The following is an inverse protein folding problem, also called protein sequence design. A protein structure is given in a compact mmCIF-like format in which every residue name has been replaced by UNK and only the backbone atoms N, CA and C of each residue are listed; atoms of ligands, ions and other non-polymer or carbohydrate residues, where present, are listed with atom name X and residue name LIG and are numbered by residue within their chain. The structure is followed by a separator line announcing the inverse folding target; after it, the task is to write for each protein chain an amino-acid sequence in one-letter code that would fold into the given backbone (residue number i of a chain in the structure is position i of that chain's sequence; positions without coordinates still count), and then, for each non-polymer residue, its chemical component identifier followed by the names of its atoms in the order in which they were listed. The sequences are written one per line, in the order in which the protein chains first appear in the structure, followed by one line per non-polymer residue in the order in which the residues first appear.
data_IF_297832105996
#
_entry.id   IF_297832105996
#
_cell.length_a   1.000
_cell.length_b   1.000
_cell.length_c   1.000
_cell.angle_alpha   90.00
_cell.angle_beta   90.00
_cell.angle_gamma   90.00
#
_symmetry.space_group_name_H-M   'P 1'
#
loop_
_entity.id
_entity.type
_entity.pdbx_description
1 polymer ?
#
# COMPACT_ATOMS: atom_id res chain seq x y z
N UNK A 1 9.03 -2.74 -16.16
CA UNK A 1 9.84 -3.33 -14.59
C UNK A 1 11.00 -4.67 -15.42
N UNK A 2 10.51 -5.51 -15.71
CA UNK A 2 11.42 -6.45 -15.97
C UNK A 2 12.66 -5.71 -16.90
N UNK A 3 12.51 -5.65 -18.25
CA UNK A 3 13.48 -4.76 -19.12
C UNK A 3 14.16 -4.08 -18.31
N UNK A 4 13.82 -3.16 -17.87
CA UNK A 4 14.47 -2.16 -16.64
C UNK A 4 15.59 -3.24 -15.92
N UNK A 5 14.91 -4.19 -14.88
CA UNK A 5 15.49 -4.56 -13.69
C UNK A 5 16.87 -5.13 -14.59
N UNK A 6 16.80 -5.95 -15.76
CA UNK A 6 17.89 -6.63 -16.71
C UNK A 6 18.77 -5.57 -16.84
N UNK A 7 18.71 -4.49 -17.27
CA UNK A 7 19.36 -3.72 -17.79
C UNK A 7 20.07 -2.90 -16.75
N UNK A 8 19.46 -2.62 -15.73
CA UNK A 8 19.90 -1.58 -14.20
C UNK A 8 20.82 -2.68 -13.46
N UNK A 9 20.19 -4.32 -13.27
CA UNK A 9 20.78 -4.71 -11.90
C UNK A 9 19.70 -4.54 -10.93
N UNK A 10 19.11 -4.08 -11.25
CA UNK A 10 18.02 -3.45 -10.27
C UNK A 10 17.01 -5.26 -10.07
N UNK A 11 16.40 -4.71 -8.70
CA UNK A 11 14.85 -5.73 -8.46
C UNK A 11 14.07 -4.79 -7.93
N UNK A 12 13.52 -3.87 -9.11
CA UNK A 12 12.09 -3.16 -8.55
C UNK A 12 10.95 -4.04 -9.03
N UNK A 13 10.00 -4.34 -8.11
CA UNK A 13 8.56 -4.70 -7.82
C UNK A 13 7.30 -3.74 -8.51
N UNK A 14 6.25 -4.35 -8.70
CA UNK A 14 4.72 -3.98 -8.87
C UNK A 14 4.04 -2.92 -8.26
N UNK A 15 3.69 -2.10 -7.95
CA UNK A 15 2.59 -1.71 -6.84
C UNK A 15 1.16 -0.77 -7.41
N UNK A 16 0.07 -1.86 -7.83
CA UNK A 16 -0.54 -1.63 -8.92
C UNK A 16 -2.13 -0.83 -8.09
N UNK A 17 -2.73 -0.38 -8.01
CA UNK A 17 -3.95 0.18 -7.73
C UNK A 17 -4.72 -0.27 -8.80
N UNK A 18 -5.88 -0.76 -8.13
CA UNK A 18 -7.08 -0.71 -8.21
C UNK A 18 -8.27 0.69 -8.51
N UNK A 19 -8.43 1.62 -9.03
CA UNK A 19 -8.71 2.68 -9.49
C UNK A 19 -10.64 2.67 -9.68
N UNK A 20 -11.64 3.05 -8.29
CA UNK A 20 -12.86 2.99 -9.18
C UNK A 20 -13.62 1.93 -9.15
N UNK A 21 -13.23 0.92 -8.50
CA UNK A 21 -13.65 -0.28 -8.70
C UNK A 21 -15.33 -0.84 -9.36
N UNK A 22 -16.44 -0.01 -8.16
CA UNK A 22 -17.23 0.17 -8.49
C UNK A 22 -18.00 1.07 -9.73
N UNK A 23 -17.50 1.63 -10.65
CA UNK A 23 -17.56 2.00 -11.90
C UNK A 23 -17.53 1.03 -12.56
N UNK A 24 -16.37 0.45 -12.68
CA UNK A 24 -16.06 -0.38 -13.37
C UNK A 24 -16.84 -1.43 -13.57
N UNK A 25 -17.53 -1.81 -12.27
CA UNK A 25 -18.31 -3.34 -12.37
C UNK A 25 -19.38 -2.48 -13.12
N UNK A 26 -20.03 -1.70 -13.01
CA UNK A 26 -21.54 -1.02 -13.11
C UNK A 26 -20.86 -1.23 -14.67
N UNK A 27 -20.22 -1.02 -15.42
CA UNK A 27 -19.72 -1.28 -17.06
C UNK A 27 -19.81 -2.63 -17.33
N UNK A 28 -19.44 -3.33 -16.79
CA UNK A 28 -19.32 -5.23 -17.06
C UNK A 28 -17.64 -5.51 -17.01
N UNK A 29 -16.37 -4.05 -16.68
CA UNK A 29 -15.24 -4.45 -16.44
C UNK A 29 -15.35 -4.88 -14.74
N UNK A 30 -14.56 -6.31 -15.21
CA UNK A 30 -13.99 -6.47 -13.64
C UNK A 30 -11.92 -6.22 -14.01
N UNK A 31 -12.39 -5.37 -13.34
CA UNK A 31 -10.46 -4.47 -13.49
C UNK A 31 -9.98 -5.46 -12.51
N UNK A 32 -10.57 -5.34 -11.19
CA UNK A 32 -9.43 -6.33 -10.47
C UNK A 32 -8.86 -7.99 -10.91
N UNK A 33 -10.06 -8.27 -11.44
CA UNK A 33 -10.00 -9.50 -12.26
C UNK A 33 -8.46 -9.62 -13.53
N UNK A 34 -9.12 -8.54 -14.52
CA UNK A 34 -8.30 -8.42 -15.53
C UNK A 34 -6.67 -7.96 -15.07
N UNK A 35 -6.33 -7.49 -14.22
CA UNK A 35 -5.25 -6.97 -13.62
C UNK A 35 -4.81 -8.16 -12.91
N UNK A 36 -5.01 -8.94 -11.84
CA UNK A 36 -4.36 -10.00 -11.45
C UNK A 36 -4.18 -11.38 -12.77
N UNK A 37 -4.89 -11.18 -13.61
CA UNK A 37 -5.13 -11.94 -14.92
C UNK A 37 -3.54 -11.40 -15.62
N UNK A 38 -3.82 -10.35 -15.93
CA UNK A 38 -2.41 -9.23 -16.58
C UNK A 38 -0.76 -9.75 -15.55
N UNK A 39 -1.01 -9.58 -14.09
CA UNK A 39 -0.34 -9.86 -13.12
C UNK A 39 0.69 -11.26 -13.22
N UNK A 40 -0.42 -12.18 -13.65
CA UNK A 40 0.30 -13.89 -13.77
C UNK A 40 0.44 -14.23 -14.88
N UNK A 41 0.02 -13.78 -16.31
CA UNK A 41 0.30 -13.68 -17.22
C UNK A 41 2.18 -13.31 -17.36
N UNK A 42 2.75 -11.96 -16.38
CA UNK A 42 4.01 -11.34 -16.31
C UNK A 42 4.79 -12.44 -15.28
N UNK A 43 4.44 -13.66 -14.70
CA UNK A 43 4.45 -14.21 -13.88
C UNK A 43 4.82 -13.67 -12.40
N UNK A 44 3.51 -12.46 -11.69
CA UNK A 44 3.29 -11.96 -10.71
C UNK A 44 2.29 -12.87 -10.21
N UNK A 45 2.49 -13.91 -9.00
CA UNK A 45 1.40 -14.51 -8.76
C UNK A 45 1.54 -14.79 -7.00
N UNK A 46 2.43 -14.52 -6.06
CA UNK A 46 2.87 -14.59 -5.35
C UNK A 46 3.58 -13.42 -4.25
N UNK A 47 3.44 -13.30 -2.93
CA UNK A 47 4.11 -12.44 -2.65
C UNK A 47 5.77 -11.63 -2.53
N UNK A 48 6.16 -13.31 -3.00
CA UNK A 48 7.67 -13.21 -3.28
C UNK A 48 8.18 -12.65 -4.47
N UNK A 49 7.28 -12.91 -5.60
CA UNK A 49 7.38 -11.98 -6.61
C UNK A 49 7.41 -10.56 -6.93
N UNK A 50 7.40 -10.09 -5.80
CA UNK A 50 7.67 -8.59 -5.45
C UNK A 50 6.62 -7.73 -5.94
N UNK A 51 5.82 -7.45 -5.68
CA UNK A 51 4.25 -6.79 -6.12
C UNK A 51 3.35 -6.90 -5.40
N UNK A 52 2.60 -5.87 -4.87
CA UNK A 52 1.61 -5.55 -4.55
C UNK A 52 0.00 -5.07 -5.23
N UNK A 53 -1.25 -5.41 -4.72
CA UNK A 53 -1.98 -4.73 -5.01
C UNK A 53 -2.94 -4.00 -4.12
N UNK A 54 -3.55 -2.67 -4.26
CA UNK A 54 -3.99 -1.60 -3.10
C UNK A 54 -5.22 -1.45 -4.16
N UNK A 55 -6.42 -0.99 -3.11
CA UNK A 55 -7.11 -0.40 -3.18
C UNK A 55 -7.96 -0.02 -2.35
N UNK A 56 -8.50 1.28 -2.26
CA UNK A 56 -9.78 2.03 -1.44
C UNK A 56 -10.97 1.18 -0.67
N UNK A 57 -11.59 0.51 -2.05
CA UNK A 57 -13.08 -0.35 -2.02
C UNK A 57 -12.73 -1.85 -1.26
N UNK A 58 -12.71 -1.64 0.07
CA UNK A 58 -12.89 -2.90 0.75
C UNK A 58 -13.59 -4.18 0.19
N UNK A 59 -14.52 -4.07 -0.24
CA UNK A 59 -15.57 -4.96 -0.89
C UNK A 59 -14.73 -5.29 -2.15
N UNK A 60 -13.58 -4.49 -2.82
CA UNK A 60 -12.84 -5.02 -4.00
C UNK A 60 -11.99 -5.77 -3.20
N UNK A 61 -11.33 -5.47 -2.56
CA UNK A 61 -9.90 -6.21 -1.92
C UNK A 61 -10.63 -7.90 -1.28
N UNK A 62 -11.73 -7.58 -0.30
CA UNK A 62 -12.69 -8.65 -0.11
C UNK A 62 -12.89 -9.64 -1.22
N UNK A 63 -13.29 -9.15 -2.22
CA UNK A 63 -13.94 -10.15 -3.54
C UNK A 63 -12.24 -10.49 -4.47
N UNK A 64 -11.31 -9.79 -4.63
CA UNK A 64 -10.10 -10.14 -5.34
C UNK A 64 -9.49 -11.39 -3.84
N UNK A 65 -9.43 -11.32 -2.64
CA UNK A 65 -9.24 -12.38 -1.78
C UNK A 65 -10.02 -13.23 -2.20
N UNK A 66 -11.41 -13.90 -2.20
CA UNK A 66 -12.07 -15.06 -2.39
C UNK A 66 -11.58 -15.22 -3.65
N UNK A 67 -11.81 -14.24 -4.47
CA UNK A 67 -11.51 -15.24 -5.91
C UNK A 67 -9.68 -15.59 -6.48
N UNK A 68 -9.08 -15.27 -5.86
CA UNK A 68 -7.48 -15.82 -5.90
C UNK A 68 -6.79 -16.22 -5.05
N UNK A 69 -6.97 -16.18 -3.88
CA UNK A 69 -6.62 -16.66 -2.67
C UNK A 69 -5.43 -16.10 -2.29
N UNK A 70 -4.91 -16.19 -0.87
CA UNK A 70 -4.28 -15.51 -0.44
C UNK A 70 -2.53 -15.20 -0.71
N UNK A 71 -2.22 -15.78 -1.74
CA UNK A 71 -0.86 -15.38 -2.88
C UNK A 71 -1.03 -13.83 -2.83
N UNK A 72 -2.00 -13.52 -3.51
CA UNK A 72 -2.20 -12.16 -4.15
C UNK A 72 -1.67 -11.44 -2.73
N UNK A 73 -0.90 -10.55 -2.58
CA UNK A 73 -0.40 -9.41 -1.56
C UNK A 73 -1.74 -8.18 -1.98
N UNK A 74 -2.15 -8.06 -0.36
CA UNK A 74 -3.31 -6.99 -1.18
C UNK A 74 -2.85 -5.82 -0.07
N UNK A 75 -3.28 -4.86 -0.41
CA UNK A 75 -3.14 -3.37 0.75
C UNK A 75 -4.61 -2.58 0.66
N UNK A 76 -5.02 -2.44 1.72
CA UNK A 76 -6.21 -1.43 2.23
C UNK A 76 -5.75 0.08 2.06
N UNK A 77 -6.28 0.93 1.20
CA UNK A 77 -5.71 2.06 1.14
C UNK A 77 -6.62 2.74 2.58
N UNK A 78 -6.54 3.50 3.71
CA UNK A 78 -6.86 4.44 3.97
C UNK A 78 -7.22 5.64 4.02
N UNK A 79 -8.31 6.55 3.77
CA UNK A 79 -8.40 8.32 4.13
C UNK A 79 -8.48 8.51 4.70
N UNK A 80 -8.99 9.89 5.12
CA UNK A 80 -10.00 10.22 6.55
C UNK A 80 -11.07 9.88 6.65
N UNK A 81 -11.29 9.89 7.85
CA UNK A 81 -12.88 8.77 8.04
C UNK A 81 -12.90 7.90 8.23
N UNK A 82 -11.66 6.81 7.45
CA UNK A 82 -11.45 5.35 7.56
C UNK A 82 -11.50 4.91 9.48
N UNK A 83 -12.06 3.60 9.42
CA UNK A 83 -11.82 3.02 10.91
C UNK A 83 -10.20 2.52 10.83
N UNK A 84 -9.53 3.33 11.93
CA UNK A 84 -7.96 2.83 12.40
C UNK A 84 -8.16 2.39 13.60
N UNK A 85 -9.75 1.96 14.21
CA UNK A 85 -9.41 1.40 15.43
C UNK A 85 -8.96 -0.06 15.68
N UNK A 86 -8.13 -0.95 16.20
CA UNK A 86 -7.94 -1.93 16.57
C UNK A 86 -9.24 -3.19 15.99
N UNK A 87 -10.48 -3.16 16.18
CA UNK A 87 -11.56 -3.57 15.49
C UNK A 87 -11.81 -3.41 14.26
N UNK A 88 -11.40 -1.97 13.35
CA UNK A 88 -11.35 -1.92 12.13
C UNK A 88 -10.47 -2.54 11.19
N UNK A 89 -8.87 -2.74 11.87
CA UNK A 89 -7.83 -3.20 11.80
C UNK A 89 -7.88 -4.58 11.61
N UNK A 90 -8.41 -5.32 12.67
CA UNK A 90 -8.70 -6.45 12.84
C UNK A 90 -9.37 -7.25 11.24
N UNK A 91 -10.45 -6.55 11.55
CA UNK A 91 -11.25 -6.65 10.14
C UNK A 91 -10.09 -6.41 8.40
N UNK A 92 -9.58 -6.01 8.62
CA UNK A 92 -8.74 -5.28 7.49
C UNK A 92 -8.12 -6.60 7.05
N UNK A 93 -7.35 -7.40 8.48
CA UNK A 93 -6.46 -8.04 8.73
C UNK A 93 -6.92 -9.49 8.36
N UNK A 94 -8.41 -9.68 7.99
CA UNK A 94 -8.92 -10.86 7.82
C UNK A 94 -8.97 -10.76 6.23
N UNK A 95 -8.42 -9.86 5.36
CA UNK A 95 -8.49 -10.35 3.71
C UNK A 95 -7.52 -9.29 3.53
N UNK A 96 -6.73 -8.28 3.75
CA UNK A 96 -5.49 -7.66 3.54
C UNK A 96 -4.42 -7.97 4.10
N UNK A 97 -2.91 -8.00 3.96
CA UNK A 97 -1.92 -8.15 3.93
C UNK A 97 -1.15 -6.81 4.53
N UNK A 98 -1.39 -5.40 4.23
CA UNK A 98 -1.01 -4.47 4.47
C UNK A 98 -2.09 -3.41 4.54
N UNK A 99 -1.94 -2.23 5.15
CA UNK A 99 -2.28 -0.85 5.08
C UNK A 99 -1.51 0.11 4.70
N UNK A 100 -1.93 0.94 3.98
CA UNK A 100 -1.80 2.06 3.19
C UNK A 100 -2.70 3.43 3.89
N UNK A 101 -2.40 3.87 4.91
CA UNK A 101 -2.81 5.12 5.46
C UNK A 101 -2.26 6.46 4.84
N UNK A 102 -3.13 7.45 4.76
CA UNK A 102 -3.01 8.43 4.90
C UNK A 102 -1.87 8.79 5.67
N UNK A 103 -0.73 9.96 5.96
CA UNK A 103 -0.21 10.61 6.72
C UNK A 103 -0.62 11.17 7.50
N UNK A 104 -1.96 11.51 7.41
CA UNK A 104 -2.58 12.28 8.20
C UNK A 104 -3.29 11.82 9.45
N UNK A 105 -3.21 10.15 9.08
CA UNK A 105 -4.17 9.06 10.00
C UNK A 105 -2.76 8.54 10.99
N UNK A 106 -1.48 8.69 10.75
CA UNK A 106 -0.70 8.01 11.71
C UNK A 106 0.49 8.91 11.96
N UNK A 107 0.26 10.41 11.83
CA UNK A 107 0.90 11.41 12.45
C UNK A 107 -0.17 12.43 12.70
N UNK A 108 -0.71 13.02 14.19
CA UNK A 108 0.72 12.36 15.67
C UNK A 108 0.09 11.81 15.94
N UNK A 109 -0.81 10.44 15.55
CA UNK A 109 -1.19 9.93 16.17
C UNK A 109 -0.51 8.39 16.12
N UNK A 110 0.38 7.79 17.06
CA UNK A 110 1.71 6.95 17.04
C UNK A 110 1.29 5.29 16.83
N UNK A 111 -0.42 5.03 17.33
CA UNK A 111 -0.59 3.80 17.94
C UNK A 111 -0.89 2.80 16.99
N UNK A 112 -1.15 3.85 15.46
CA UNK A 112 -1.60 3.06 14.31
C UNK A 112 -0.66 1.88 13.98
N UNK A 113 0.54 1.98 13.71
CA UNK A 113 1.66 1.36 13.30
C UNK A 113 1.52 -0.03 14.48
N UNK A 114 1.99 0.53 15.39
CA UNK A 114 1.93 -0.69 16.58
C UNK A 114 0.95 -1.80 16.44
N UNK A 115 -0.09 -1.01 16.29
CA UNK A 115 -1.68 -1.86 16.67
C UNK A 115 -1.25 -2.76 15.01
N UNK A 116 -0.99 -2.10 14.14
CA UNK A 116 -1.14 -2.79 12.96
C UNK A 116 -0.06 -3.71 12.73
N UNK A 117 0.87 -3.75 13.84
CA UNK A 117 1.83 -4.91 13.45
C UNK A 117 1.97 -5.81 14.21
N UNK A 118 1.10 -6.04 15.52
CA UNK A 118 0.29 -6.38 16.51
C UNK A 118 -0.68 -7.37 15.13
N UNK A 119 -1.48 -6.94 14.41
CA UNK A 119 -2.09 -7.68 13.93
C UNK A 119 -1.83 -8.74 12.63
N UNK A 120 -0.62 -8.02 12.31
CA UNK A 120 0.11 -8.64 11.13
C UNK A 120 -0.17 -8.35 9.69
N UNK A 121 -0.43 -6.45 10.02
CA UNK A 121 -0.49 -6.04 8.74
C UNK A 121 0.65 -5.07 8.64
N UNK A 122 1.37 -5.26 7.60
CA UNK A 122 2.32 -4.16 7.18
C UNK A 122 1.62 -2.91 6.92
N UNK A 123 2.43 -1.58 7.16
CA UNK A 123 2.19 -0.14 7.20
C UNK A 123 3.12 0.78 5.89
N UNK A 124 2.37 1.18 4.89
CA UNK A 124 2.46 1.73 3.86
C UNK A 124 2.18 3.20 3.63
N UNK A 125 2.48 3.99 4.13
CA UNK A 125 1.31 5.11 4.19
C UNK A 125 1.98 6.13 2.90
N UNK A 126 0.60 7.08 2.16
CA UNK A 126 0.65 7.70 1.81
C UNK A 126 0.67 9.23 1.89
N UNK A 127 0.85 10.24 1.41
CA UNK A 127 1.89 10.39 0.19
C UNK A 127 3.39 11.39 0.72
N UNK A 128 4.21 11.10 0.70
CA UNK A 128 5.24 11.54 0.89
C UNK A 128 5.34 12.74 0.45
N UNK A 129 5.90 14.13 0.21
CA UNK A 129 5.91 15.15 -0.66
C UNK A 129 7.09 15.79 -0.17
N UNK A 130 7.73 16.25 -1.06
CA UNK A 130 8.99 17.41 -0.27
C UNK A 130 8.84 18.44 -0.75
N UNK A 131 7.75 18.75 -1.93
CA UNK A 131 6.93 20.08 -1.71
C UNK A 131 5.87 20.76 -1.28
N UNK A 132 5.39 19.82 -0.18
CA UNK A 132 4.45 19.57 0.32
C UNK A 132 4.75 18.94 2.01
N UNK A 133 5.18 19.38 2.52
CA UNK A 133 5.26 19.12 4.16
C UNK A 133 3.92 18.84 5.08
N UNK A 134 3.83 17.91 5.64
CA UNK A 134 2.97 18.33 6.86
C UNK A 134 3.07 19.13 8.21
N UNK A 135 2.07 19.74 8.85
CA UNK A 135 2.48 20.25 9.94
C UNK A 135 3.30 19.89 10.52
N UNK A 136 4.12 20.25 11.39
CA UNK A 136 5.50 20.10 12.28
C UNK A 136 7.07 19.52 11.55
N UNK A 137 6.91 19.63 9.93
CA UNK A 137 8.26 19.11 9.54
C UNK A 137 8.22 20.15 8.75
N UNK A 138 9.96 20.31 8.77
CA UNK A 138 10.15 21.54 8.16
C UNK A 138 11.52 20.89 6.83
N UNK A 139 11.82 19.74 7.09
CA UNK A 139 12.26 19.22 6.02
C UNK A 139 11.83 17.84 5.71
N UNK A 140 11.81 17.62 4.50
CA UNK A 140 11.43 16.28 3.69
C UNK A 140 11.79 14.59 4.30
N UNK A 141 13.22 14.76 4.55
CA UNK A 141 14.18 14.02 5.31
C UNK A 141 13.80 13.65 6.81
N UNK A 142 13.91 14.61 7.37
CA UNK A 142 12.77 14.95 9.17
C UNK A 142 11.75 13.91 8.77
N UNK A 143 10.87 14.78 7.94
CA UNK A 143 9.53 13.56 8.00
C UNK A 143 9.84 11.89 7.14
N UNK A 144 10.41 11.29 6.24
CA UNK A 144 11.37 10.29 5.96
C UNK A 144 11.60 9.60 7.37
N UNK A 145 12.56 10.18 8.57
CA UNK A 145 12.92 9.10 9.34
C UNK A 145 12.09 9.44 10.42
N UNK A 146 11.29 10.37 10.85
CA UNK A 146 10.49 10.09 11.64
C UNK A 146 9.16 9.21 11.43
N UNK A 147 8.99 8.85 10.34
CA UNK A 147 7.78 7.76 9.68
C UNK A 147 9.03 5.90 10.02
N UNK A 148 10.07 6.19 9.14
CA UNK A 148 10.78 4.96 8.74
C UNK A 148 11.59 4.60 10.05
N UNK A 149 12.17 5.67 10.89
CA UNK A 149 12.85 5.27 11.99
C UNK A 149 12.37 5.13 13.23
N UNK A 150 11.22 6.09 13.13
CA UNK A 150 10.43 6.67 14.35
C UNK A 150 9.22 5.69 14.34
N UNK A 151 8.17 5.43 13.94
CA UNK A 151 7.18 4.82 13.67
C UNK A 151 7.69 3.45 13.15
N UNK A 152 8.60 2.74 12.93
CA UNK A 152 8.77 1.51 11.90
C UNK A 152 7.61 1.21 10.66
N UNK A 153 7.40 1.88 10.06
CA UNK A 153 6.67 1.62 9.19
C UNK A 153 7.24 0.96 7.87
N UNK A 154 6.77 0.02 7.04
CA UNK A 154 7.39 -1.21 6.40
C UNK A 154 8.02 -0.62 4.68
N UNK A 155 7.13 0.46 4.55
CA UNK A 155 7.29 1.22 3.16
C UNK A 155 6.75 2.54 3.50
N UNK A 156 6.82 3.43 2.11
CA UNK A 156 5.86 4.47 2.23
C UNK A 156 5.78 4.50 0.52
N UNK A 157 5.16 5.76 0.11
CA UNK A 157 4.57 6.19 -1.02
C UNK A 157 5.30 7.59 -1.47
N UNK A 158 5.99 7.57 -2.36
CA UNK A 158 6.50 9.24 -2.17
C UNK A 158 6.72 9.88 -3.75
N UNK A 159 6.01 11.13 -4.68
CA UNK A 159 6.81 11.45 -5.46
C UNK A 159 7.85 11.97 -6.01
N UNK A 160 8.68 11.90 -4.68
CA UNK A 160 9.88 11.94 -4.76
C UNK A 160 11.04 10.62 -4.66
N UNK A 161 10.84 9.97 -4.93
CA UNK A 161 12.15 8.59 -5.22
C UNK A 161 13.50 8.73 -4.71
N UNK A 162 14.06 9.76 -5.48
CA UNK A 162 15.22 9.70 -5.33
C UNK A 162 15.99 10.47 -4.17
N UNK A 163 14.92 11.37 -3.77
CA UNK A 163 15.28 12.09 -1.88
C UNK A 163 15.34 11.22 -1.21
N UNK A 164 14.42 9.82 -1.04
CA UNK A 164 14.27 9.14 -0.31
C UNK A 164 15.14 8.07 -0.20
N UNK A 165 15.98 7.88 -1.37
CA UNK A 165 17.03 6.78 -1.64
C UNK A 165 18.01 6.91 -1.35
N UNK A 166 18.43 8.26 -1.06
CA UNK A 166 19.82 9.11 -0.83
C UNK A 166 19.83 8.98 1.09
N UNK A 167 18.85 8.96 1.63
CA UNK A 167 18.82 8.50 3.16
C UNK A 167 19.33 7.40 3.91
#
# INVERSE_FOLDING_TARGET
IRGLNRSTGRNAGVYTEIKGPEWHHQHDIPLGDRLIGTLRDFGYRTRDDGFFVQCFSAGELQRVRTAFGAEVPLVQLLEEGADVSRTGLLAIAGYANAIGPAISLTWPDRGLVGTAHELGLLVHPFTFRADELPHGFTAFGGLVSAFVDGLGVDGLFTDFPDLVVEQ
#
